data_IF_845008467838
#
_entry.id   IF_845008467838
#
_cell.length_a   1.000
_cell.length_b   1.000
_cell.length_c   1.000
_cell.angle_alpha   90.00
_cell.angle_beta   90.00
_cell.angle_gamma   90.00
#
_symmetry.space_group_name_H-M   'P 1'
#
loop_
_entity.id
_entity.type
_entity.pdbx_description
1 polymer ?
#
# COMPACT_ATOMS: atom_id res chain seq x y z
N UNK A 1 -11.66 -10.50 -1.91
CA UNK A 1 -11.39 -9.43 -2.99
C UNK A 1 -12.28 -8.04 -2.40
N UNK A 2 -13.44 -8.84 -2.87
CA UNK A 2 -14.80 -7.49 -2.45
C UNK A 2 -14.18 -6.80 -1.37
N UNK A 3 -14.36 -7.07 -0.20
CA UNK A 3 -14.56 -6.80 1.10
C UNK A 3 -13.61 -5.32 1.61
N UNK A 4 -12.54 -5.50 1.00
CA UNK A 4 -11.63 -4.08 1.02
C UNK A 4 -11.44 -3.40 -0.05
N UNK A 5 -11.88 -3.64 -1.15
CA UNK A 5 -11.81 -2.86 -2.11
C UNK A 5 -13.33 -1.27 -2.35
N UNK A 6 -12.43 -0.16 -2.43
CA UNK A 6 -13.31 0.69 -2.37
C UNK A 6 -13.62 0.85 -3.55
N UNK A 7 -12.76 1.09 -4.89
CA UNK A 7 -13.02 1.99 -5.73
C UNK A 7 -12.19 1.43 -6.99
N UNK A 8 -12.40 1.73 -8.25
CA UNK A 8 -11.15 1.18 -9.34
C UNK A 8 -11.30 2.32 -10.33
N UNK A 9 -10.22 2.64 -10.60
CA UNK A 9 -10.23 3.89 -11.84
C UNK A 9 -9.68 4.15 -13.04
N UNK A 10 -10.08 4.13 -14.10
CA UNK A 10 -8.94 4.13 -15.29
C UNK A 10 -8.72 5.05 -15.49
N UNK A 11 -7.48 5.90 -15.54
CA UNK A 11 -7.06 7.12 -15.49
C UNK A 11 -6.06 7.31 -16.33
N UNK A 12 -6.16 8.43 -17.27
CA UNK A 12 -5.21 8.63 -18.45
C UNK A 12 -3.91 9.11 -17.85
N UNK A 13 -2.34 9.13 -18.52
CA UNK A 13 -1.57 9.42 -17.69
C UNK A 13 -1.29 11.14 -17.57
N UNK A 14 -2.41 12.33 -18.07
CA UNK A 14 -2.50 13.19 -17.30
C UNK A 14 -3.03 13.33 -16.29
N UNK A 15 -3.44 12.35 -15.38
CA UNK A 15 -4.61 12.67 -14.71
C UNK A 15 -5.85 12.75 -14.46
N UNK A 16 -6.39 12.87 -15.90
CA UNK A 16 -7.87 12.23 -15.96
C UNK A 16 -8.46 11.32 -15.82
N UNK A 17 -9.34 11.08 -15.42
CA UNK A 17 -10.72 10.41 -14.96
C UNK A 17 -11.09 9.45 -15.82
N UNK A 18 -10.61 8.74 -16.92
CA UNK A 18 -11.45 8.11 -17.95
C UNK A 18 -12.43 7.67 -17.18
N UNK A 19 -12.92 6.36 -16.48
CA UNK A 19 -14.15 5.79 -15.84
C UNK A 19 -13.38 5.53 -14.62
N UNK A 20 -14.48 4.95 -13.47
CA UNK A 20 -14.87 4.72 -11.87
C UNK A 20 -15.35 3.55 -11.83
N UNK A 21 -15.69 2.97 -11.15
CA UNK A 21 -16.11 1.68 -10.74
C UNK A 21 -16.15 1.64 -9.02
N UNK A 22 -17.23 1.96 -8.23
CA UNK A 22 -16.93 1.98 -6.75
C UNK A 22 -17.99 1.23 -6.16
N UNK A 23 -17.65 0.22 -5.27
CA UNK A 23 -18.31 -0.82 -4.50
C UNK A 23 -19.44 -0.22 -3.84
N UNK A 24 -20.33 -0.90 -3.68
CA UNK A 24 -22.21 0.01 -3.67
C UNK A 24 -22.27 0.44 -2.23
N UNK A 25 -21.67 0.05 -1.44
CA UNK A 25 -21.84 0.30 0.27
C UNK A 25 -21.04 1.80 0.58
N UNK A 26 -20.77 2.09 -0.89
CA UNK A 26 -20.14 3.71 -0.91
C UNK A 26 -20.60 4.58 -1.65
N UNK A 27 -21.43 4.25 -2.27
CA UNK A 27 -21.80 5.38 -3.19
C UNK A 27 -23.27 6.25 -2.82
N UNK A 28 -22.93 6.43 -1.49
CA UNK A 28 -23.32 7.73 -1.11
C UNK A 28 -23.27 9.30 -1.62
N UNK A 29 -22.22 9.04 -2.13
CA UNK A 29 -21.25 10.56 -2.37
C UNK A 29 -20.36 10.71 -4.15
N UNK A 30 -20.57 9.85 -4.60
CA UNK A 30 -19.67 9.33 -5.38
C UNK A 30 -19.40 10.74 -6.30
N UNK A 31 -20.03 11.67 -6.05
CA UNK A 31 -19.45 13.11 -6.90
C UNK A 31 -18.04 13.57 -6.30
N UNK A 32 -18.29 13.19 -5.06
CA UNK A 32 -17.44 14.39 -3.94
C UNK A 32 -16.05 13.44 -3.96
N UNK A 33 -16.26 11.67 -3.90
CA UNK A 33 -15.40 10.89 -4.20
C UNK A 33 -14.77 10.98 -5.07
N UNK A 34 -15.19 10.77 -6.67
CA UNK A 34 -14.39 11.56 -7.46
C UNK A 34 -13.44 12.67 -7.81
N UNK A 35 -13.99 13.88 -6.91
CA UNK A 35 -13.13 14.70 -7.31
C UNK A 35 -12.23 15.06 -6.38
N UNK A 36 -12.75 14.51 -5.11
CA UNK A 36 -11.45 13.64 -4.01
C UNK A 36 -10.22 13.32 -4.10
N UNK A 37 -10.86 12.15 -5.24
CA UNK A 37 -9.51 11.21 -5.52
C UNK A 37 -8.81 11.46 -6.79
N UNK A 38 -9.80 12.31 -7.96
CA UNK A 38 -8.93 12.78 -8.68
C UNK A 38 -7.84 13.81 -8.92
N UNK A 39 -7.85 14.95 -7.60
CA UNK A 39 -6.73 15.46 -7.48
C UNK A 39 -5.81 14.79 -6.89
N UNK A 40 -5.83 13.60 -5.61
CA UNK A 40 -4.51 12.88 -5.16
C UNK A 40 -4.07 11.77 -6.17
N UNK A 41 -4.76 11.64 -6.88
CA UNK A 41 -4.40 10.30 -7.98
C UNK A 41 -3.86 11.28 -8.82
N UNK A 42 -4.22 11.97 -9.33
CA UNK A 42 -3.03 13.15 -10.30
C UNK A 42 -1.93 13.81 -9.66
N UNK A 43 -1.70 13.85 -7.99
CA UNK A 43 -0.74 14.34 -7.79
C UNK A 43 0.29 12.99 -7.14
N UNK A 44 -0.36 11.73 -7.20
CA UNK A 44 0.54 10.54 -7.44
C UNK A 44 0.82 10.36 -8.69
N UNK A 45 0.35 9.87 -9.42
CA UNK A 45 0.59 9.82 -11.07
C UNK A 45 1.90 11.15 -11.45
N UNK A 46 1.76 11.95 -11.12
CA UNK A 46 2.92 13.16 -11.42
C UNK A 46 3.83 12.90 -10.51
N UNK A 47 3.72 12.44 -9.26
CA UNK A 47 5.00 11.99 -8.31
C UNK A 47 5.51 10.93 -9.07
N UNK A 48 4.93 9.92 -9.81
CA UNK A 48 5.72 8.55 -9.58
C UNK A 48 6.83 8.94 -11.35
N UNK A 49 5.80 9.71 -11.97
CA UNK A 49 6.12 9.74 -13.76
C UNK A 49 7.75 10.96 -13.28
N UNK A 50 7.17 11.99 -12.40
CA UNK A 50 8.44 12.66 -12.29
C UNK A 50 9.79 12.70 -11.92
N UNK A 51 9.64 11.60 -10.35
CA UNK A 51 10.40 11.38 -10.03
C UNK A 51 11.51 10.21 -9.83
N UNK A 52 11.00 9.48 -11.31
CA UNK A 52 11.63 8.20 -11.80
C UNK A 52 12.15 8.33 -13.65
N UNK A 53 11.64 9.13 -13.93
CA UNK A 53 12.71 9.09 -15.37
C UNK A 53 11.90 7.63 -16.39
N UNK A 54 10.82 6.85 -15.72
CA UNK A 54 10.52 5.67 -15.91
C UNK A 54 9.79 5.91 -17.31
N UNK A 55 9.87 5.51 -18.39
CA UNK A 55 9.20 5.43 -19.66
C UNK A 55 7.57 4.72 -19.59
N UNK A 56 8.37 3.28 -18.54
CA UNK A 56 6.81 2.03 -18.32
C UNK A 56 7.15 2.25 -16.82
N UNK A 57 6.67 2.71 -15.42
CA UNK A 57 6.61 2.18 -14.31
C UNK A 57 5.94 0.64 -13.93
N UNK A 58 5.59 0.24 -14.84
CA UNK A 58 4.48 -1.45 -14.82
C UNK A 58 3.61 -1.39 -13.86
N UNK A 59 4.09 -1.41 -12.26
CA UNK A 59 3.15 -1.27 -11.36
C UNK A 59 3.74 -1.14 -9.77
N UNK A 60 2.93 -0.25 -8.87
CA UNK A 60 3.69 0.68 -7.69
C UNK A 60 2.18 0.66 -6.97
N UNK A 61 2.68 0.28 -5.41
CA UNK A 61 2.10 0.96 -4.42
C UNK A 61 1.90 1.88 -3.64
N UNK A 62 1.02 2.46 -3.22
CA UNK A 62 1.42 4.10 -2.73
C UNK A 62 0.41 3.67 -1.65
N UNK A 63 0.98 3.91 0.14
CA UNK A 63 -0.05 3.67 1.15
C UNK A 63 0.06 5.17 1.21
N UNK A 64 -1.03 5.52 2.22
CA UNK A 64 -1.74 6.68 2.91
C UNK A 64 -2.07 5.96 4.30
N UNK A 65 -2.15 7.24 5.45
CA UNK A 65 -3.36 6.91 6.64
C UNK A 65 -4.48 6.41 6.11
N UNK A 66 -5.18 6.66 5.57
CA UNK A 66 -6.66 6.05 4.78
C UNK A 66 -6.89 5.01 4.11
N UNK A 67 -6.25 5.22 2.97
CA UNK A 67 -6.13 4.24 1.61
C UNK A 67 -5.03 4.02 1.04
N UNK A 68 -4.69 2.55 0.84
CA UNK A 68 -4.04 2.09 -0.25
C UNK A 68 -4.11 2.20 -1.56
N UNK A 69 -3.35 2.44 -2.63
CA UNK A 69 -3.62 2.50 -4.01
C UNK A 69 -2.36 1.45 -4.68
N UNK A 70 -3.12 1.09 -5.22
CA UNK A 70 -2.51 0.36 -6.59
C UNK A 70 -2.30 0.76 -7.89
N UNK A 71 -0.87 1.07 -8.09
CA UNK A 71 -1.40 2.04 -10.30
C UNK A 71 -0.59 0.46 -10.80
N UNK A 72 -1.32 -0.05 -11.37
CA UNK A 72 -0.92 -1.13 -13.02
C UNK A 72 -1.14 0.01 -14.32
N UNK A 73 -0.24 0.06 -14.87
CA UNK A 73 0.07 0.72 -16.20
C UNK A 73 -0.93 -0.44 -17.50
N UNK A 74 -1.81 0.27 -18.17
CA UNK A 74 -2.61 -0.37 -18.78
C UNK A 74 -2.66 0.44 -20.43
N UNK A 75 -2.03 -0.07 -20.99
CA UNK A 75 -2.02 0.45 -22.00
C UNK A 75 -0.45 1.50 -22.04
N UNK A 76 -0.40 2.00 -23.64
CA UNK A 76 0.27 3.36 -23.50
C UNK A 76 -0.21 4.57 -22.46
N UNK A 77 -1.76 5.00 -22.57
CA UNK A 77 -2.17 6.24 -22.91
C UNK A 77 -2.87 6.23 -21.47
N UNK A 78 -3.32 5.00 -20.86
CA UNK A 78 -4.07 4.83 -19.41
C UNK A 78 -3.06 3.77 -18.09
N UNK A 79 -3.58 4.24 -16.91
CA UNK A 79 -3.58 3.71 -15.79
C UNK A 79 -4.22 3.26 -15.27
N UNK A 80 -4.62 2.03 -14.65
CA UNK A 80 -5.86 1.26 -13.71
C UNK A 80 -5.17 1.70 -12.28
N UNK A 81 -6.04 2.66 -11.57
CA UNK A 81 -5.87 2.65 -10.44
C UNK A 81 -6.32 2.00 -9.59
N UNK A 82 -6.48 1.02 -8.53
CA UNK A 82 -7.29 0.50 -7.53
C UNK A 82 -7.06 1.20 -6.61
N UNK A 83 -8.10 1.54 -5.43
CA UNK A 83 -8.11 1.72 -4.36
C UNK A 83 -8.64 1.19 -2.83
N UNK A 84 -7.48 0.85 -2.10
CA UNK A 84 -8.47 -0.09 -0.79
C UNK A 84 -8.45 -0.04 0.16
N UNK A 85 -8.58 -0.35 1.43
CA UNK A 85 -8.78 -0.14 2.51
C UNK A 85 -7.18 -0.54 3.02
N UNK A 86 -6.87 0.53 3.58
CA UNK A 86 -5.38 0.27 4.45
C UNK A 86 -4.53 -1.14 4.94
N UNK A 87 -5.77 -2.14 5.53
CA UNK A 87 -5.47 -3.20 5.87
C UNK A 87 -5.80 -4.18 4.75
N UNK A 88 -5.99 -3.93 3.57
CA UNK A 88 -6.14 -4.99 2.54
C UNK A 88 -4.71 -5.61 2.18
N UNK A 89 -4.75 -7.06 1.76
CA UNK A 89 -2.89 -7.78 1.66
C UNK A 89 -3.18 -7.14 0.02
N UNK A 90 -1.99 -6.84 -0.12
CA UNK A 90 -1.44 -6.09 -1.85
C UNK A 90 -1.78 -7.57 -2.51
N UNK A 91 -0.64 -7.81 -1.82
CA UNK A 91 -0.15 -9.96 -2.78
C UNK A 91 -2.54 -10.20 -3.52
N UNK A 92 -3.32 -10.13 -2.74
CA UNK A 92 -4.13 -10.72 -2.52
C UNK A 92 -4.63 -10.32 -3.79
N UNK A 93 -5.00 -9.06 -4.11
CA UNK A 93 -5.38 -7.95 -5.18
C UNK A 93 -4.16 -7.56 -6.64
N UNK A 94 -3.04 -7.60 -6.30
CA UNK A 94 -2.25 -7.51 -7.37
C UNK A 94 -2.45 -8.23 -8.59
N UNK A 95 -2.80 -9.80 -8.49
CA UNK A 95 -2.59 -10.39 -9.73
C UNK A 95 -4.20 -10.10 -10.66
N UNK A 96 -5.10 -9.50 -9.65
CA UNK A 96 -6.37 -9.51 -10.30
C UNK A 96 -6.24 -8.17 -10.81
N UNK A 97 -5.71 -7.13 -10.16
CA UNK A 97 -5.33 -5.69 -10.87
C UNK A 97 -4.64 -5.90 -12.08
N UNK A 98 -3.63 -6.40 -12.33
CA UNK A 98 -2.98 -7.00 -13.34
C UNK A 98 -3.68 -7.14 -14.78
N UNK A 99 -4.72 -8.51 -14.26
CA UNK A 99 -5.48 -9.04 -14.98
C UNK A 99 -6.56 -7.91 -15.63
N UNK A 100 -7.19 -6.99 -15.10
CA UNK A 100 -8.12 -5.58 -15.18
C UNK A 100 -7.40 -5.17 -15.79
N UNK A 101 -6.04 -4.41 -15.69
CA UNK A 101 -5.20 -3.85 -16.74
C UNK A 101 -5.43 -4.07 -17.99
N UNK A 102 -5.06 -5.39 -17.74
CA UNK A 102 -4.70 -5.72 -19.62
C UNK A 102 -5.99 -5.96 -20.22
N UNK A 103 -6.99 -6.38 -19.48
CA UNK A 103 -8.81 -6.26 -20.11
C UNK A 103 -9.04 -5.03 -20.43
N UNK A 104 -8.78 -4.14 -19.60
CA UNK A 104 -9.13 -3.00 -19.74
C UNK A 104 -8.20 -1.97 -21.21
N UNK A 105 -7.36 -2.46 -21.27
CA UNK A 105 -6.44 -2.26 -22.63
C UNK A 105 -6.64 -2.69 -23.49
N UNK A 106 -7.54 -3.77 -23.62
CA UNK A 106 -8.25 -4.25 -24.76
C UNK A 106 -9.26 -3.84 -25.06
N UNK A 107 -10.00 -3.33 -24.16
CA UNK A 107 -11.47 -2.85 -24.68
C UNK A 107 -11.51 -1.40 -25.04
N UNK A 108 -10.39 -0.34 -24.36
CA UNK A 108 -9.94 0.60 -24.39
C UNK A 108 -9.60 0.70 -26.63
N UNK A 109 -8.44 -0.46 -26.85
CA UNK A 109 -7.60 -0.36 -28.05
C UNK A 109 -8.83 -0.78 -28.66
N UNK A 110 -9.98 -1.56 -28.55
CA UNK A 110 -10.59 -2.50 -29.01
C UNK A 110 -10.55 -3.80 -30.23
N UNK A 111 -9.55 -4.27 -29.34
CA UNK A 111 -9.16 -5.77 -29.41
C UNK A 111 -10.13 -7.08 -28.85
N UNK A 112 -11.17 -6.70 -30.01
CA UNK A 112 -12.29 -7.74 -29.70
C UNK A 112 -11.99 -9.20 -30.98
N UNK A 113 -12.15 -10.47 -29.93
CA UNK A 113 -13.45 -10.33 -28.62
C UNK A 113 -12.45 -10.19 -27.34
N UNK A 114 -12.63 -10.02 -26.47
CA UNK A 114 -12.38 -9.20 -25.12
C UNK A 114 -13.32 -10.39 -23.93
N UNK A 115 -12.73 -11.25 -23.02
CA UNK A 115 -13.97 -11.94 -22.06
C UNK A 115 -13.59 -10.86 -21.34
N UNK A 116 -14.77 -10.38 -20.38
CA UNK A 116 -15.42 -9.53 -19.22
C UNK A 116 -14.49 -10.21 -18.29
N UNK A 117 -14.60 -12.06 -17.50
CA UNK A 117 -14.79 -12.89 -17.03
C UNK A 117 -13.15 -12.54 -16.26
N UNK A 118 -13.39 -12.46 -15.06
CA UNK A 118 -12.15 -12.51 -13.85
C UNK A 118 -11.98 -13.80 -13.36
N UNK A 119 -10.58 -14.57 -13.66
CA UNK A 119 -10.68 -15.83 -13.52
C UNK A 119 -10.54 -15.70 -11.87
N UNK A 120 -10.70 -17.15 -11.17
CA UNK A 120 -10.28 -17.04 -9.71
C UNK A 120 -9.13 -17.77 -9.69
N UNK A 121 -8.50 -17.10 -9.34
CA UNK A 121 -6.83 -17.43 -9.23
C UNK A 121 -6.84 -18.42 -7.90
N UNK A 122 -6.25 -19.64 -7.79
CA UNK A 122 -6.37 -20.68 -6.83
C UNK A 122 -4.60 -20.03 -6.31
N UNK A 123 -4.58 -19.46 -5.12
CA UNK A 123 -3.12 -19.74 -3.93
C UNK A 123 -2.98 -21.01 -3.53
N UNK A 124 -1.62 -21.49 -3.47
CA UNK A 124 -1.17 -22.49 -2.73
C UNK A 124 -1.86 -22.24 -0.98
N UNK A 125 -2.08 -23.80 -0.40
CA UNK A 125 -2.30 -23.84 0.66
C UNK A 125 -1.27 -22.85 1.75
N UNK A 126 -0.02 -23.14 1.96
CA UNK A 126 0.66 -21.99 2.63
C UNK A 126 0.27 -20.72 2.79
N UNK A 127 0.10 -19.80 1.45
CA UNK A 127 -0.38 -18.48 1.77
C UNK A 127 -1.74 -18.90 2.64
N UNK A 128 -2.67 -19.28 2.54
CA UNK A 128 -3.59 -19.43 2.75
C UNK A 128 -3.63 -20.20 4.52
N UNK A 129 -2.91 -20.42 4.49
CA UNK A 129 -2.82 -20.76 6.17
C UNK A 129 -2.19 -19.48 7.13
N UNK A 130 -1.41 -18.89 6.70
CA UNK A 130 -0.84 -17.71 6.72
C UNK A 130 -1.85 -16.60 6.65
N UNK A 131 -2.71 -16.58 5.67
CA UNK A 131 -3.79 -15.42 5.92
C UNK A 131 -4.56 -15.59 7.23
N UNK A 132 -5.04 -17.21 7.01
CA UNK A 132 -5.86 -17.81 8.51
C UNK A 132 -5.28 -17.18 9.79
N UNK A 133 -4.29 -17.64 9.96
CA UNK A 133 -3.77 -16.71 11.44
C UNK A 133 -3.72 -14.99 10.90
N UNK A 134 -3.11 -14.58 10.03
CA UNK A 134 -3.68 -13.12 10.20
C UNK A 134 -4.76 -12.48 10.15
N UNK A 135 -5.24 -13.07 9.33
CA UNK A 135 -7.25 -12.48 9.67
C UNK A 135 -7.82 -13.27 11.26
N UNK A 136 -7.46 -14.24 11.77
CA UNK A 136 -7.83 -14.68 12.89
C UNK A 136 -7.13 -13.15 14.22
N UNK A 137 -5.87 -12.87 14.10
CA UNK A 137 -5.45 -11.70 14.20
C UNK A 137 -5.93 -10.58 14.21
N UNK A 138 -6.08 -10.26 12.85
CA UNK A 138 -6.86 -8.70 12.75
C UNK A 138 -8.25 -8.92 13.03
N UNK A 139 -8.90 -9.81 13.42
CA UNK A 139 -10.85 -10.07 13.83
C UNK A 139 -10.78 -10.39 15.09
N UNK A 140 -9.71 -10.72 15.97
CA UNK A 140 -9.38 -11.08 17.22
C UNK A 140 -9.59 -9.99 18.30
N UNK A 141 -10.15 -9.18 19.34
CA UNK A 141 -10.03 -8.18 19.93
C UNK A 141 -8.55 -7.99 20.25
N UNK A 142 -7.69 -7.10 19.53
CA UNK A 142 -6.31 -6.86 20.05
C UNK A 142 -6.39 -6.41 21.16
N UNK A 143 -5.22 -6.93 22.39
CA UNK A 143 -4.91 -6.40 23.34
C UNK A 143 -4.76 -4.89 23.27
N UNK A 144 -5.30 -4.20 24.46
CA UNK A 144 -4.83 -2.44 23.58
C UNK A 144 -3.18 -2.53 23.65
N UNK A 145 -2.28 -2.79 24.63
CA UNK A 145 -0.89 -2.94 23.96
C UNK A 145 -0.27 -3.72 24.56
N UNK A 146 0.73 -3.63 22.74
CA UNK A 146 1.66 -4.53 22.38
C UNK A 146 3.10 -4.33 22.59
N UNK A 147 4.27 -5.12 23.05
CA UNK A 147 5.11 -4.79 22.97
C UNK A 147 6.14 -5.40 21.85
N UNK A 148 6.95 -4.86 21.28
CA UNK A 148 7.73 -5.51 20.62
C UNK A 148 9.38 -4.91 20.58
N UNK A 149 10.13 -6.58 20.64
CA UNK A 149 11.51 -5.98 21.13
C UNK A 149 12.28 -6.33 19.66
N UNK A 150 12.60 -5.23 19.12
CA UNK A 150 13.66 -4.72 17.74
C UNK A 150 14.86 -4.77 17.88
N UNK A 151 15.72 -5.62 17.68
CA UNK A 151 17.38 -5.54 17.44
C UNK A 151 17.88 -5.54 15.95
N UNK A 152 18.61 -4.12 16.02
CA UNK A 152 19.54 -4.00 15.23
C UNK A 152 21.07 -4.53 14.75
N UNK A 153 21.41 -5.65 14.28
CA UNK A 153 22.39 -6.94 14.04
C UNK A 153 23.28 -6.19 12.77
N UNK A 154 24.57 -6.10 13.24
CA UNK A 154 25.70 -5.76 11.77
C UNK A 154 26.98 -5.31 12.34
N UNK A 155 27.34 -5.10 11.53
CA UNK A 155 28.80 -4.92 11.67
C UNK A 155 29.28 -3.03 12.89
N UNK A 156 29.97 -3.30 13.71
CA UNK A 156 30.38 -2.09 14.17
C UNK A 156 30.95 -0.67 13.42
N UNK A 157 30.10 0.40 13.78
CA UNK A 157 30.53 1.62 13.17
C UNK A 157 29.15 2.06 11.92
N UNK A 158 28.83 0.75 11.66
CA UNK A 158 27.33 0.82 10.14
C UNK A 158 26.46 2.02 10.52
N UNK A 159 25.84 2.60 11.72
CA UNK A 159 25.26 3.26 12.11
C UNK A 159 23.73 3.11 12.66
N UNK A 160 23.34 2.09 12.75
CA UNK A 160 22.68 1.08 13.65
C UNK A 160 22.46 2.21 14.61
N UNK A 161 22.95 2.43 15.95
CA UNK A 161 22.62 3.56 16.75
C UNK A 161 22.08 4.84 16.12
N UNK A 162 22.70 5.33 15.13
CA UNK A 162 22.31 6.73 14.73
C UNK A 162 20.93 6.56 13.84
N UNK A 163 20.88 5.26 13.32
CA UNK A 163 19.60 5.20 12.54
C UNK A 163 18.55 4.73 14.03
N UNK A 164 18.81 4.05 14.82
CA UNK A 164 17.30 4.08 15.97
C UNK A 164 17.42 5.47 16.98
N UNK A 165 18.64 5.79 16.97
CA UNK A 165 18.32 7.54 17.69
C UNK A 165 17.82 8.63 16.41
N UNK A 166 18.10 8.51 15.47
CA UNK A 166 17.25 9.18 14.42
C UNK A 166 15.44 8.87 14.53
N UNK A 167 15.13 8.01 14.52
CA UNK A 167 14.15 7.15 14.60
C UNK A 167 13.06 7.31 15.92
N UNK A 168 13.77 7.32 16.80
CA UNK A 168 12.85 7.75 18.32
C UNK A 168 12.92 9.22 18.35
N UNK A 169 14.32 9.78 18.56
CA UNK A 169 14.46 11.32 18.62
C UNK A 169 14.32 12.52 17.51
N UNK A 170 14.22 12.06 16.49
CA UNK A 170 14.96 12.75 15.53
C UNK A 170 16.41 13.42 15.19
N UNK A 171 16.96 13.15 16.05
CA UNK A 171 18.30 13.67 16.03
C UNK A 171 18.97 12.46 15.36
N UNK A 172 19.96 13.70 14.56
CA UNK A 172 21.20 13.08 13.76
C UNK A 172 22.12 13.72 14.05
N UNK A 173 23.26 13.34 15.07
CA UNK A 173 24.52 13.70 15.46
C UNK A 173 26.11 13.55 14.13
N UNK A 174 26.74 14.39 13.79
CA UNK A 174 27.58 14.36 12.92
C UNK A 174 28.82 13.69 13.57
N UNK A 175 29.07 14.54 15.17
CA UNK A 175 29.84 13.63 15.64
C UNK A 175 29.65 12.33 16.36
N UNK A 176 29.82 11.22 16.04
CA UNK A 176 29.20 10.15 16.80
C UNK A 176 29.76 9.09 17.40
N UNK A 177 30.49 8.89 18.41
CA UNK A 177 31.62 7.87 19.19
C UNK A 177 30.68 6.35 19.04
N UNK A 178 31.17 5.59 18.78
CA UNK A 178 30.71 4.22 18.74
C UNK A 178 30.22 3.86 20.05
N UNK A 179 28.96 2.90 19.58
CA UNK A 179 28.05 2.16 20.81
C UNK A 179 29.23 1.51 21.90
N UNK A 180 29.53 2.09 23.05
CA UNK A 180 29.93 0.58 23.78
C UNK A 180 29.14 0.28 24.72
N UNK A 181 29.10 -1.28 24.33
CA UNK A 181 27.28 -2.16 24.78
C UNK A 181 26.14 -2.07 23.93
N UNK A 182 25.30 -2.00 24.48
CA UNK A 182 24.07 -1.86 24.05
C UNK A 182 23.15 -0.69 23.62
N UNK A 183 22.80 -0.33 23.02
CA UNK A 183 21.74 1.07 22.73
C UNK A 183 20.41 1.07 22.63
N UNK A 184 19.64 0.59 24.16
CA UNK A 184 18.09 0.67 24.39
C UNK A 184 17.61 1.86 24.59
N UNK A 185 16.65 1.95 23.53
CA UNK A 185 15.43 3.37 23.10
C UNK A 185 13.97 2.28 23.56
N UNK A 186 12.97 3.56 23.06
CA UNK A 186 11.78 3.05 23.15
C UNK A 186 11.18 3.99 22.28
N UNK A 187 10.17 3.55 21.51
CA UNK A 187 9.31 4.78 20.62
C UNK A 187 8.05 3.82 21.10
N UNK A 188 6.83 4.40 21.55
CA UNK A 188 5.27 4.24 21.24
C UNK A 188 4.18 4.73 19.96
N UNK A 189 3.85 4.28 19.27
CA UNK A 189 2.57 4.84 18.28
C UNK A 189 1.38 3.89 19.12
N UNK A 190 0.18 5.04 18.55
CA UNK A 190 -1.28 4.53 19.19
C UNK A 190 -1.51 4.37 17.06
N UNK A 191 -2.10 3.25 16.84
CA UNK A 191 -2.62 2.71 15.43
C UNK A 191 -4.16 3.47 15.88
N UNK A 192 -4.41 4.41 15.15
CA UNK A 192 -6.09 4.41 15.46
C UNK A 192 -7.20 3.75 14.72
N UNK A 193 -6.85 3.09 13.67
CA UNK A 193 -8.02 1.82 12.84
C UNK A 193 -8.14 0.75 14.12
N UNK A 194 -6.95 0.18 14.33
CA UNK A 194 -6.90 -0.59 15.49
C UNK A 194 -7.33 -0.58 16.59
N UNK A 195 -7.30 0.58 17.03
CA UNK A 195 -7.77 1.05 18.59
C UNK A 195 -6.85 0.37 19.27
N UNK A 196 -5.31 0.81 18.82
CA UNK A 196 -4.16 -0.58 19.54
C UNK A 196 -2.79 0.42 19.75
N UNK A 197 -2.43 0.20 21.08
CA UNK A 197 -0.82 1.10 21.25
C UNK A 197 0.14 -0.07 20.98
N UNK A 198 1.34 0.23 20.35
CA UNK A 198 2.29 -0.39 20.21
C UNK A 198 3.78 0.23 20.99
N UNK A 199 4.26 -0.52 21.34
CA UNK A 199 5.82 -0.37 22.16
C UNK A 199 6.61 -1.12 21.26
N UNK A 200 7.55 -0.50 20.98
CA UNK A 200 8.94 -0.70 19.97
C UNK A 200 10.37 -0.87 21.40
N UNK A 201 10.58 -1.53 21.68
CA UNK A 201 12.11 -1.63 22.31
C UNK A 201 13.25 -2.06 21.09
N UNK A 202 13.48 -0.58 20.96
CA UNK A 202 14.71 -1.01 19.91
C UNK A 202 16.17 -1.03 20.74
N UNK A 203 16.93 -2.76 20.59
CA UNK A 203 18.31 -2.48 20.86
C UNK A 203 19.19 -2.24 19.64
#
# INVERSE_FOLDING_TARGET
MGDYLISVLVVGRDGLIVDIFTRDSEKLDEKKFVGAFSSLVELILKKLTLDYDLGTFGAGTFDTDKYRFIFCESGSENVLVTILEPRAFVDDIFPYTYITADKVTRIIDGDLPVSPVIPKIRRDTEIERLKQKLEYYQNTPHSPDYVYKLSLIGVGGVGKTSIAQRYVHGVFKADYKATIGTFISKKEWYFEQLNTSVKFIIW
#
